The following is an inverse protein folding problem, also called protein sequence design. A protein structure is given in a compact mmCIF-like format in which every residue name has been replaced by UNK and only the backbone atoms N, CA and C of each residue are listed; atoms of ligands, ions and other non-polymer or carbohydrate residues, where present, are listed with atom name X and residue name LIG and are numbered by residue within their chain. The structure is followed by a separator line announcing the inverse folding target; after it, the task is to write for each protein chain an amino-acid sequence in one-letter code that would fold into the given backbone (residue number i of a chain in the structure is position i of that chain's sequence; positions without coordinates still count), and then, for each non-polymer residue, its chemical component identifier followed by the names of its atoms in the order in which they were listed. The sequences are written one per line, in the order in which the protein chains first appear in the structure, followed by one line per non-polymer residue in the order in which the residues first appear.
data_IF_978668840775
#
_entry.id   IF_978668840775
#
_cell.length_a   1.000
_cell.length_b   1.000
_cell.length_c   1.000
_cell.angle_alpha   90.00
_cell.angle_beta   90.00
_cell.angle_gamma   90.00
#
_symmetry.space_group_name_H-M   'P 1'
#
loop_
_entity.id
_entity.type
_entity.pdbx_description
1 polymer ?
#
# COMPACT_ATOMS: atom_id res chain seq x y z
N UNK A 1 -8.21 -13.27 11.58
CA UNK A 1 -7.06 -13.60 10.60
C UNK A 1 -7.21 -13.40 8.94
N UNK A 2 -8.68 -14.03 8.36
CA UNK A 2 -9.21 -13.60 6.93
C UNK A 2 -9.31 -12.10 6.31
N UNK A 3 -10.01 -11.75 7.05
CA UNK A 3 -10.80 -10.04 6.73
C UNK A 3 -9.34 -9.24 6.88
N UNK A 4 -8.37 -9.12 7.69
CA UNK A 4 -7.26 -8.69 7.82
C UNK A 4 -6.38 -8.46 6.43
N UNK A 5 -6.09 -9.70 6.16
CA UNK A 5 -5.10 -10.14 4.54
C UNK A 5 -6.66 -9.48 3.75
N UNK A 6 -7.75 -9.73 3.84
CA UNK A 6 -8.24 -8.87 2.51
C UNK A 6 -8.05 -7.68 2.37
N UNK A 7 -8.65 -7.00 3.60
CA UNK A 7 -8.50 -5.50 3.52
C UNK A 7 -7.49 -5.03 3.44
N UNK A 8 -5.51 -5.72 3.64
CA UNK A 8 -4.65 -5.24 3.29
C UNK A 8 -4.81 -5.34 1.18
N UNK A 9 -5.07 -6.74 0.82
CA UNK A 9 -5.20 -6.89 -0.57
C UNK A 9 -6.14 -5.44 -1.34
N UNK A 10 -6.92 -5.01 -0.71
CA UNK A 10 -7.64 -3.75 -1.97
C UNK A 10 -6.77 -2.93 -1.08
N UNK A 11 -6.46 -2.39 0.10
CA UNK A 11 -5.94 -1.04 0.04
C UNK A 11 -4.42 -1.18 -0.53
N UNK A 12 -3.18 -2.21 -0.76
CA UNK A 12 -2.14 -2.71 -1.49
C UNK A 12 -2.78 -2.00 -3.57
N UNK A 13 -4.07 -2.18 -3.85
CA UNK A 13 -4.49 -2.03 -5.33
C UNK A 13 -4.90 -0.87 -5.03
N UNK A 14 -5.41 -0.36 -4.24
CA UNK A 14 -5.58 1.42 -4.38
C UNK A 14 -4.28 2.39 -4.29
N UNK A 15 -3.53 2.19 -3.72
CA UNK A 15 -1.85 2.27 -3.19
C UNK A 15 -1.71 2.23 -4.95
N UNK A 16 -1.17 1.24 -5.34
CA UNK A 16 -0.77 0.89 -6.76
C UNK A 16 -1.46 1.59 -7.45
N UNK A 17 -3.26 1.51 -7.76
CA UNK A 17 -4.03 2.94 -8.66
C UNK A 17 -3.29 4.52 -8.10
N UNK A 18 -2.80 4.62 -7.34
CA UNK A 18 -2.71 6.15 -6.92
C UNK A 18 -1.34 6.39 -6.75
N UNK A 19 -0.49 5.56 -7.18
CA UNK A 19 1.03 5.58 -7.82
C UNK A 19 0.74 5.90 -9.03
N UNK A 20 0.65 4.85 -10.26
CA UNK A 20 0.49 5.58 -11.35
C UNK A 20 -0.45 6.78 -11.78
N UNK A 21 -1.49 6.95 -11.31
CA UNK A 21 -2.32 8.43 -11.33
C UNK A 21 -1.06 9.70 -10.79
N UNK A 22 -0.74 9.12 -9.81
CA UNK A 22 0.12 10.29 -9.14
C UNK A 22 1.34 11.31 -10.06
N UNK A 23 1.10 12.42 -10.49
CA UNK A 23 2.20 13.06 -11.05
C UNK A 23 3.66 13.64 -10.50
N UNK A 24 3.03 14.33 -9.25
CA UNK A 24 3.58 14.46 -8.60
C UNK A 24 4.92 13.52 -8.03
N UNK A 25 6.12 14.08 -7.81
CA UNK A 25 7.15 13.00 -7.51
C UNK A 25 7.02 12.43 -5.55
N UNK A 26 6.63 13.86 -5.29
CA UNK A 26 7.12 13.79 -3.67
C UNK A 26 5.57 12.60 -3.23
N UNK A 27 4.23 13.00 -3.77
CA UNK A 27 3.17 11.92 -4.08
C UNK A 27 3.58 10.56 -3.87
N UNK A 28 4.30 10.14 -5.27
CA UNK A 28 4.63 9.09 -5.59
C UNK A 28 5.67 8.23 -4.74
N UNK A 29 6.47 9.17 -3.57
CA UNK A 29 7.31 8.54 -2.91
C UNK A 29 6.68 8.14 -1.72
N UNK A 30 5.41 9.14 -1.14
CA UNK A 30 5.17 8.24 0.25
C UNK A 30 4.17 7.67 -0.20
N UNK A 31 3.50 7.44 -1.35
CA UNK A 31 2.72 6.27 -2.02
C UNK A 31 3.54 4.69 -1.70
N UNK A 32 4.39 4.93 -2.29
CA UNK A 32 6.17 3.69 -2.83
C UNK A 32 6.34 3.39 -0.31
N UNK A 33 6.11 4.58 -0.13
CA UNK A 33 6.63 4.55 1.65
C UNK A 33 5.58 3.74 2.36
N UNK A 34 4.15 3.99 2.22
CA UNK A 34 3.03 3.42 2.23
C UNK A 34 2.82 1.64 2.07
N UNK A 35 2.60 1.48 0.86
CA UNK A 35 3.00 0.20 0.12
C UNK A 35 4.15 -0.33 0.93
N UNK A 36 5.25 -0.22 1.42
CA UNK A 36 6.20 -0.80 2.28
C UNK A 36 5.52 -1.35 3.64
N UNK A 37 5.11 -0.17 4.54
CA UNK A 37 4.59 -0.61 6.12
C UNK A 37 3.06 -1.18 5.59
N UNK A 38 2.55 -1.66 4.79
CA UNK A 38 1.49 -2.50 4.60
C UNK A 38 1.93 -3.84 4.65
N UNK A 39 3.23 -4.19 4.27
CA UNK A 39 3.83 -5.21 3.85
C UNK A 39 4.47 -5.43 5.11
N UNK A 40 5.47 -4.64 5.79
CA UNK A 40 5.54 -4.71 7.52
C UNK A 40 4.96 -5.19 8.39
N UNK A 41 3.59 -5.07 8.02
CA UNK A 41 2.38 -5.21 9.07
C UNK A 41 2.00 -6.95 8.67
N UNK A 42 2.44 -7.53 7.56
CA UNK A 42 2.43 -8.73 7.11
C UNK A 42 3.46 -9.67 8.04
N UNK A 43 4.49 -9.02 8.30
CA UNK A 43 5.70 -9.69 8.63
C UNK A 43 5.29 -10.26 10.48
N UNK A 44 4.70 -9.58 11.27
CA UNK A 44 4.57 -9.88 12.64
C UNK A 44 4.06 -11.17 13.11
N UNK A 45 3.36 -12.33 12.27
CA UNK A 45 2.55 -13.17 12.56
C UNK A 45 3.33 -14.49 12.43
#
# INVERSE_FOLDING_TARGET
MATRQRANTVVAEQLQEALDAAECPEVRYHIRESMQLLHLDDEEN
#
